data_IF_631341814626
#
_entry.id   IF_631341814626
#
_cell.length_a   1.000
_cell.length_b   1.000
_cell.length_c   1.000
_cell.angle_alpha   90.00
_cell.angle_beta   90.00
_cell.angle_gamma   90.00
#
_symmetry.space_group_name_H-M   'P 1'
#
loop_
_entity.id
_entity.type
_entity.pdbx_description
1 polymer ?
#
# COMPACT_ATOMS: atom_id res chain seq x y z
N UNK A 1 -8.84 -12.16 7.35
CA UNK A 1 -8.25 -10.90 7.48
C UNK A 1 -7.18 -10.20 6.09
N UNK A 2 -7.35 -8.76 5.71
CA UNK A 2 -6.66 -8.44 4.77
C UNK A 2 -4.99 -8.27 5.10
N UNK A 3 -4.18 -9.13 3.93
CA UNK A 3 -2.75 -9.22 4.70
C UNK A 3 -1.85 -7.91 4.16
N UNK A 4 -1.27 -7.50 5.40
CA UNK A 4 -1.09 -5.66 4.57
C UNK A 4 0.30 -6.12 4.75
N UNK A 5 1.32 -5.27 3.74
CA UNK A 5 2.90 -5.12 3.45
C UNK A 5 2.63 -3.51 3.84
N UNK A 6 3.48 -2.86 4.82
CA UNK A 6 3.86 -1.47 4.78
C UNK A 6 5.24 -0.82 4.66
N UNK A 7 5.48 -0.19 3.68
CA UNK A 7 6.90 0.28 3.28
C UNK A 7 6.79 1.77 3.82
N UNK A 8 7.28 2.45 5.20
CA UNK A 8 7.35 3.51 5.84
C UNK A 8 8.62 3.63 6.37
N UNK A 9 9.42 4.22 6.14
CA UNK A 9 10.51 4.86 7.03
C UNK A 9 11.16 5.43 8.06
N UNK A 10 9.74 6.01 8.49
CA UNK A 10 9.46 6.74 9.59
C UNK A 10 9.17 5.37 10.47
N UNK A 11 9.63 5.50 12.06
CA UNK A 11 9.19 4.20 12.66
C UNK A 11 7.58 4.89 13.84
N UNK A 12 7.40 5.99 13.75
CA UNK A 12 6.91 6.66 14.46
C UNK A 12 5.18 7.03 13.12
N UNK A 13 5.50 7.12 12.26
CA UNK A 13 4.72 7.61 11.05
C UNK A 13 4.06 5.59 11.06
N UNK A 14 4.84 4.85 10.89
CA UNK A 14 4.63 3.60 10.33
C UNK A 14 3.91 3.25 11.71
N UNK A 15 4.22 2.92 12.75
CA UNK A 15 3.12 2.29 13.41
C UNK A 15 2.04 2.87 14.43
N UNK A 16 2.47 4.61 13.80
CA UNK A 16 0.79 5.30 13.90
C UNK A 16 -0.49 4.78 12.63
N UNK A 17 0.09 4.23 12.02
CA UNK A 17 -0.40 3.60 10.87
C UNK A 17 -0.86 2.46 10.99
N UNK A 18 0.01 1.36 11.28
CA UNK A 18 0.07 -0.27 11.81
C UNK A 18 -1.49 -0.08 12.66
N UNK A 19 -1.53 0.95 13.51
CA UNK A 19 -2.48 1.26 14.90
C UNK A 19 -3.83 1.51 14.60
N UNK A 20 -3.50 2.38 13.59
CA UNK A 20 -4.86 3.22 12.93
C UNK A 20 -5.93 1.72 12.39
N UNK A 21 -4.58 1.30 11.22
CA UNK A 21 -5.59 0.15 10.67
C UNK A 21 -5.96 -1.06 11.24
N UNK A 22 -5.27 -1.36 11.96
CA UNK A 22 -5.66 -2.63 12.80
C UNK A 22 -6.61 -2.19 13.39
N UNK A 23 -6.62 -1.25 14.58
CA UNK A 23 -8.24 -0.67 15.32
C UNK A 23 -9.38 -0.61 14.52
N UNK A 24 -9.46 0.18 12.47
CA UNK A 24 -10.47 0.74 12.07
C UNK A 24 -10.75 -0.12 11.17
N UNK A 25 -9.53 -0.96 10.52
CA UNK A 25 -9.69 -1.93 9.68
C UNK A 25 -9.78 -3.67 9.73
N UNK A 26 -10.46 -4.58 9.14
CA UNK A 26 -9.85 -5.90 9.16
C UNK A 26 -8.65 -6.60 8.15
N UNK A 27 -7.41 -5.66 8.91
CA UNK A 27 -6.10 -6.03 8.50
C UNK A 27 -5.11 -7.29 9.66
N UNK A 28 -4.52 -7.88 8.75
CA UNK A 28 -3.02 -8.13 9.69
C UNK A 28 -2.23 -7.87 9.22
N UNK A 29 -1.28 -6.67 9.48
CA UNK A 29 0.14 -6.78 9.11
C UNK A 29 1.03 -7.63 8.84
N UNK A 30 1.57 -8.00 7.65
CA UNK A 30 2.17 -9.61 8.21
C UNK A 30 3.73 -9.24 7.28
N UNK A 31 4.13 -7.68 7.58
CA UNK A 31 5.61 -7.56 7.44
C UNK A 31 5.32 -5.91 6.94
N UNK A 32 6.09 -5.23 7.42
CA UNK A 32 7.10 -3.54 7.08
C UNK A 32 8.63 -3.98 6.46
N UNK A 33 9.11 -2.82 6.03
CA UNK A 33 10.22 -2.47 5.04
C UNK A 33 10.42 -0.53 5.69
N UNK A 34 11.83 -0.10 5.74
CA UNK A 34 12.35 0.82 6.06
C UNK A 34 12.91 1.35 4.68
N UNK A 35 13.07 0.41 3.77
CA UNK A 35 13.98 1.00 2.70
C UNK A 35 13.59 0.45 1.52
N UNK A 36 14.00 0.41 0.18
CA UNK A 36 13.26 -0.41 -1.38
C UNK A 36 13.93 -1.32 -0.84
N UNK A 37 15.51 -1.80 -0.91
CA UNK A 37 16.18 -3.45 -0.68
C UNK A 37 15.12 -3.80 0.42
N UNK A 38 14.88 -3.90 1.00
CA UNK A 38 14.24 -4.77 2.31
C UNK A 38 12.88 -5.23 1.86
N UNK A 39 12.08 -3.81 1.36
CA UNK A 39 10.86 -4.51 0.43
C UNK A 39 10.78 -5.00 -0.77
N UNK A 40 11.71 -4.67 -1.66
CA UNK A 40 12.15 -5.88 -2.82
C UNK A 40 12.52 -6.84 -2.38
N UNK A 41 13.40 -7.25 -1.43
CA UNK A 41 13.99 -8.81 -1.38
C UNK A 41 12.48 -9.57 -0.73
N UNK A 42 11.88 -8.75 0.26
CA UNK A 42 10.70 -9.26 0.95
C UNK A 42 9.43 -9.50 0.08
N UNK A 43 9.31 -9.06 -1.00
CA UNK A 43 8.44 -9.65 -2.40
C UNK A 43 8.63 -10.36 -2.78
N UNK A 44 10.37 -10.40 -3.15
CA UNK A 44 10.79 -11.54 -4.19
C UNK A 44 10.41 -12.68 -3.78
N UNK A 45 10.26 -12.83 -2.32
CA UNK A 45 9.88 -14.61 -1.74
C UNK A 45 8.69 -14.94 -1.73
N UNK A 46 8.81 -16.19 -2.58
CA UNK A 46 7.52 -16.55 -3.43
C UNK A 46 6.45 -17.32 -2.38
N UNK A 47 7.13 -17.36 -0.68
CA UNK A 47 5.87 -17.52 -0.15
C UNK A 47 5.47 -16.30 0.97
N UNK A 48 5.69 -15.53 0.53
CA UNK A 48 5.47 -14.27 0.64
C UNK A 48 4.78 -13.62 0.23
N UNK A 49 3.06 -13.32 0.97
CA UNK A 49 1.86 -13.18 0.24
C UNK A 49 0.79 -12.02 0.66
N UNK A 50 0.41 -11.18 0.38
CA UNK A 50 0.10 -9.99 0.91
C UNK A 50 -1.09 -9.60 -0.38
N UNK A 51 -2.11 -8.91 0.10
CA UNK A 51 -3.22 -8.73 0.01
C UNK A 51 -3.76 -7.11 -0.64
N UNK A 52 -2.76 -6.45 -0.05
CA UNK A 52 -2.29 -4.69 0.15
C UNK A 52 -0.94 -4.44 1.11
N UNK A 53 -0.36 -3.31 -0.65
CA UNK A 53 0.95 -2.92 -0.04
C UNK A 53 1.11 -1.51 -0.57
N UNK A 54 0.73 -1.06 1.23
CA UNK A 54 0.85 0.72 1.39
C UNK A 54 2.30 0.89 1.80
N UNK A 55 2.51 1.79 0.39
CA UNK A 55 3.84 2.08 0.61
C UNK A 55 3.87 3.94 0.27
N UNK A 56 4.90 4.25 1.10
CA UNK A 56 5.26 5.82 1.15
C UNK A 56 6.43 5.83 -0.57
N UNK A 57 6.66 6.77 -0.87
CA UNK A 57 7.51 7.24 -1.63
C UNK A 57 9.40 7.84 -1.57
N UNK A 58 8.83 8.54 -0.48
CA UNK A 58 9.83 8.97 -0.43
C UNK A 58 10.87 8.43 0.69
N UNK A 59 11.69 7.64 0.57
CA UNK A 59 12.37 6.56 1.65
C UNK A 59 13.77 6.74 1.97
N UNK A 60 14.02 6.84 2.98
CA UNK A 60 15.53 7.33 3.19
C UNK A 60 16.70 6.54 3.00
N UNK A 61 16.68 5.40 2.15
CA UNK A 61 17.04 4.69 0.95
C UNK A 61 16.27 4.06 0.01
N UNK A 62 16.71 4.36 -1.10
CA UNK A 62 15.76 4.04 -2.12
C UNK A 62 14.68 4.92 -2.43
N UNK A 63 13.74 4.14 -2.91
CA UNK A 63 12.25 4.86 -3.63
C UNK A 63 11.55 3.62 -3.72
N UNK A 64 9.84 4.50 -3.19
CA UNK A 64 8.81 3.90 -2.82
C UNK A 64 8.21 3.26 -4.83
N UNK A 65 9.14 4.41 -5.44
CA UNK A 65 8.91 4.13 -6.83
C UNK A 65 9.30 2.68 -7.40
N UNK A 66 10.44 1.96 -6.83
CA UNK A 66 10.79 0.89 -7.17
C UNK A 66 9.87 -0.13 -6.35
N UNK A 67 9.31 -0.10 -5.17
CA UNK A 67 8.82 -1.01 -4.48
C UNK A 67 7.81 -1.32 -5.44
N UNK A 68 6.96 0.31 -5.96
CA UNK A 68 5.59 -0.17 -6.18
C UNK A 68 5.95 -0.88 -8.00
N UNK A 69 6.96 -0.96 -8.55
CA UNK A 69 7.44 -1.69 -9.75
C UNK A 69 7.46 -2.91 -9.71
N UNK A 70 8.25 -3.38 -8.14
CA UNK A 70 8.58 -4.63 -8.07
C UNK A 70 7.43 -5.32 -7.37
N UNK A 71 6.28 -4.71 -6.81
CA UNK A 71 5.44 -4.98 -6.64
C UNK A 71 4.32 -5.49 -7.45
N UNK A 72 4.13 -4.66 -8.43
CA UNK A 72 3.24 -4.59 -10.12
C UNK A 72 3.89 -6.00 -10.33
N UNK A 73 5.20 -6.11 -10.74
CA UNK A 73 5.88 -7.62 -11.44
C UNK A 73 5.19 -9.07 -10.53
N UNK A 74 5.15 -8.71 -9.23
CA UNK A 74 5.59 -10.17 -8.09
C UNK A 74 4.29 -10.20 -7.59
N UNK A 75 3.34 -9.49 -7.66
CA UNK A 75 1.93 -10.18 -7.11
C UNK A 75 0.89 -9.64 -8.11
N UNK A 76 -0.07 -10.57 -8.43
CA UNK A 76 -1.16 -10.66 -9.15
C UNK A 76 -2.13 -9.86 -8.47
N UNK A 77 -2.24 -10.54 -7.53
CA UNK A 77 -3.75 -9.85 -7.23
C UNK A 77 -4.11 -8.92 -5.54
N UNK A 78 -2.31 -8.15 -5.20
CA UNK A 78 -2.48 -7.52 -4.68
C UNK A 78 -2.66 -5.98 -5.00
N UNK A 79 -3.64 -5.05 -3.84
CA UNK A 79 -3.94 -3.66 -4.61
C UNK A 79 -2.70 -3.21 -3.65
N UNK A 80 -2.31 -2.12 -4.82
CA UNK A 80 -0.88 -0.87 -4.39
C UNK A 80 -1.50 0.48 -4.59
N UNK A 81 -0.74 0.90 -3.18
CA UNK A 81 -1.54 2.20 -2.58
C UNK A 81 -0.18 2.96 -2.46
N UNK A 82 -0.75 3.89 -2.33
CA UNK A 82 0.68 5.27 -2.45
C UNK A 82 0.07 5.88 -1.12
N UNK A 83 1.04 6.40 -0.38
CA UNK A 83 0.67 7.57 1.08
C UNK A 83 1.77 8.12 0.70
N UNK A 84 1.97 9.62 0.41
CA UNK A 84 2.62 10.59 0.42
C UNK A 84 2.34 12.01 0.64
N UNK A 85 3.11 12.41 1.13
CA UNK A 85 3.28 14.03 1.43
C UNK A 85 3.10 14.83 -0.04
N UNK A 86 3.64 14.31 -1.07
CA UNK A 86 4.08 14.47 -2.36
C UNK A 86 3.19 13.81 -3.63
N UNK A 87 2.17 14.08 -3.10
CA UNK A 87 0.89 13.64 -3.87
C UNK A 87 0.57 14.51 -4.89
N UNK A 88 1.26 15.27 -6.07
CA UNK A 88 1.22 16.08 -7.08
C UNK A 88 0.35 15.53 -7.75
N UNK A 89 -0.50 16.10 -9.18
CA UNK A 89 -1.02 15.90 -10.24
C UNK A 89 0.11 14.71 -10.69
N UNK A 90 1.92 15.17 -11.26
CA UNK A 90 2.39 14.46 -11.78
C UNK A 90 3.15 13.30 -11.11
N UNK A 91 3.34 13.19 -9.63
CA UNK A 91 3.37 11.97 -8.73
C UNK A 91 2.58 11.13 -8.83
N UNK A 92 1.19 11.46 -8.71
CA UNK A 92 -0.22 10.47 -8.50
C UNK A 92 -0.17 9.62 -10.19
N UNK A 93 0.64 10.58 -11.03
CA UNK A 93 0.50 10.07 -12.48
C UNK A 93 1.44 8.79 -12.66
N UNK A 94 3.04 9.68 -12.12
CA UNK A 94 3.73 8.62 -12.15
C UNK A 94 3.30 7.26 -11.59
N UNK A 95 2.85 7.54 -10.21
CA UNK A 95 2.53 5.79 -9.39
C UNK A 95 1.42 4.83 -10.26
N UNK A 96 0.55 5.63 -10.52
CA UNK A 96 -0.82 4.74 -11.28
C UNK A 96 0.07 3.84 -12.78
N UNK A 97 0.97 4.76 -13.06
CA UNK A 97 1.87 3.98 -14.40
C UNK A 97 2.38 3.19 -13.96
N UNK A 98 2.99 2.98 -12.73
CA UNK A 98 3.62 1.97 -12.06
C UNK A 98 2.83 0.68 -11.32
N UNK A 99 1.75 1.00 -11.29
CA UNK A 99 1.15 -0.21 -10.74
C UNK A 99 -0.27 0.49 -9.94
N UNK A 100 0.13 1.48 -9.21
CA UNK A 100 -0.88 1.66 -8.23
C UNK A 100 -2.00 1.95 -8.45
N UNK A 101 -2.69 1.34 -7.36
CA UNK A 101 -4.40 1.76 -7.93
C UNK A 101 -4.96 2.68 -6.37
N UNK A 102 -4.09 3.66 -6.22
CA UNK A 102 -4.61 4.72 -5.57
C UNK A 102 -3.26 5.10 -5.22
N UNK A 103 -3.71 6.24 -5.27
CA UNK A 103 -2.57 7.29 -4.45
C UNK A 103 -3.49 8.20 -3.42
N UNK A 104 -2.59 8.35 -2.03
CA UNK A 104 -3.49 9.08 -1.05
C UNK A 104 -2.66 10.28 -0.56
N UNK A 105 -3.07 11.60 -0.18
CA UNK A 105 -1.88 12.35 0.46
C UNK A 105 -1.73 12.09 2.08
N UNK A 106 -0.90 12.44 2.65
CA UNK A 106 -0.88 11.44 3.96
C UNK A 106 -1.05 13.33 5.21
N UNK A 107 -1.10 14.64 4.45
CA UNK A 107 -1.62 15.34 5.10
C UNK A 107 -3.25 15.49 5.39
N UNK A 108 -4.27 14.92 4.30
CA UNK A 108 -5.31 15.51 4.24
C UNK A 108 -6.14 14.28 3.75
N UNK A 109 -5.68 13.12 3.08
CA UNK A 109 -6.60 12.12 2.85
C UNK A 109 -6.48 10.39 3.24
N UNK A 110 -6.04 10.77 4.80
CA UNK A 110 -5.85 9.64 5.34
C UNK A 110 -7.42 8.94 5.41
N UNK A 111 -8.23 9.65 5.60
CA UNK A 111 -9.49 8.79 6.60
C UNK A 111 -10.32 8.31 5.33
N UNK A 112 -9.33 8.94 3.69
CA UNK A 112 -9.89 8.05 2.49
C UNK A 112 -9.47 7.16 2.21
N UNK A 113 -7.90 6.99 2.77
CA UNK A 113 -7.42 5.84 2.77
C UNK A 113 -7.56 4.54 3.69
N UNK A 114 -8.41 5.10 5.09
CA UNK A 114 -8.79 3.43 5.97
C UNK A 114 -10.13 3.59 5.25
N UNK A 115 -11.18 4.35 4.20
CA UNK A 115 -12.30 3.97 3.55
C UNK A 115 -12.38 3.24 2.56
N UNK A 116 -11.33 3.34 1.93
CA UNK A 116 -10.68 2.57 0.71
C UNK A 116 -10.11 0.77 1.27
N UNK A 117 -9.43 1.00 2.48
CA UNK A 117 -8.57 0.07 3.08
C UNK A 117 -9.80 -0.93 3.42
N UNK A 118 -11.14 -0.18 4.22
CA UNK A 118 -12.39 -0.79 4.72
C UNK A 118 -13.40 -1.72 3.86
N UNK A 119 -13.43 -0.90 2.61
CA UNK A 119 -14.02 -1.77 1.64
C UNK A 119 -13.11 -2.96 1.28
N UNK A 120 -11.86 -2.73 1.14
CA UNK A 120 -11.26 -3.96 0.38
C UNK A 120 -11.31 -5.27 1.34
N UNK A 121 -11.13 -4.98 2.38
CA UNK A 121 -11.21 -5.76 3.88
C UNK A 121 -12.89 -6.55 4.27
N UNK A 122 -13.89 -5.64 3.60
CA UNK A 122 -15.18 -6.44 3.77
C UNK A 122 -15.41 -7.33 2.07
N UNK A 123 -13.89 -7.53 1.51
CA UNK A 123 -14.50 -8.30 0.16
C UNK A 123 -15.10 -7.33 -0.86
N UNK A 124 -15.61 -6.10 -0.78
CA UNK A 124 -15.79 -5.29 -1.51
C UNK A 124 -14.90 -4.61 -2.75
N UNK A 125 -14.69 -5.71 -3.60
CA UNK A 125 -14.08 -5.19 -4.91
C UNK A 125 -14.71 -4.27 -5.97
N UNK A 126 -15.68 -4.06 -5.63
CA UNK A 126 -16.33 -3.63 -6.77
C UNK A 126 -17.52 -3.42 -7.28
N UNK A 127 -16.90 -3.79 -6.55
CA UNK A 127 -17.39 -3.35 -6.91
C UNK A 127 -17.58 -4.58 -7.89
N UNK A 128 -17.37 -4.89 -8.15
CA UNK A 128 -16.51 -5.53 -8.75
C UNK A 128 -17.93 -6.13 -9.36
N UNK A 129 -18.31 -6.03 -9.07
CA UNK A 129 -18.80 -6.58 -9.60
C UNK A 129 -19.82 -6.67 -9.51
N UNK A 130 -19.89 -6.46 -9.68
CA UNK A 130 -20.38 -6.43 -9.86
C UNK A 130 -20.97 -7.27 -10.61
N UNK A 131 -20.41 -6.89 -10.55
CA UNK A 131 -21.53 -7.11 -10.96
C UNK A 131 -21.57 -7.64 -10.95
N UNK A 132 -21.55 -7.84 -11.01
CA UNK A 132 -22.24 -8.51 -11.18
C UNK A 132 -23.08 -9.50 -10.79
N UNK A 133 -23.19 -8.80 -11.09
CA UNK A 133 -23.96 -9.61 -10.72
C UNK A 133 -24.71 -9.71 -11.31
#
# INVERSE_FOLDING_TARGET
MLKTYIVEDSPVIRENLIATLEELVAVEVVGTADNESAAVYWLSQSRNACDLVIVDIFLKSGSGLGVLSASSRALDHAKLVVLSNYATPDMRRKCLELGANKVFDKSNEIDALIAYCQKLAAGDTSASVMGGL
#
